data_IF_460272228786
#
_entry.id   IF_460272228786
#
_cell.length_a   1.000
_cell.length_b   1.000
_cell.length_c   1.000
_cell.angle_alpha   90.00
_cell.angle_beta   90.00
_cell.angle_gamma   90.00
#
_symmetry.space_group_name_H-M   'P 1'
#
loop_
_entity.id
_entity.type
_entity.pdbx_description
1 polymer ?
#
# COMPACT_ATOMS: atom_id res chain seq x y z
N UNK A 1 -20.94 7.51 -2.50
CA UNK A 1 -19.99 7.44 -3.69
C UNK A 1 -19.02 8.73 -3.19
N UNK A 2 -18.83 9.80 -3.51
CA UNK A 2 -17.78 11.27 -3.76
C UNK A 2 -17.05 11.09 -2.76
N UNK A 3 -17.46 11.35 -1.48
CA UNK A 3 -16.23 10.57 -0.29
C UNK A 3 -15.42 9.71 -0.82
N UNK A 4 -15.90 8.38 -1.25
CA UNK A 4 -14.84 7.20 -1.27
C UNK A 4 -13.98 7.73 -2.83
N UNK A 5 -15.09 7.71 -3.99
CA UNK A 5 -14.03 8.55 -4.79
C UNK A 5 -13.30 9.24 -4.98
N UNK A 6 -13.37 10.81 -3.98
CA UNK A 6 -12.27 11.45 -3.66
C UNK A 6 -11.15 10.84 -2.40
N UNK A 7 -11.19 10.25 -1.79
CA UNK A 7 -10.69 9.23 -1.07
C UNK A 7 -9.67 7.95 -1.87
N UNK A 8 -10.41 7.36 -3.21
CA UNK A 8 -9.70 6.64 -4.36
C UNK A 8 -8.89 7.42 -4.82
N UNK A 9 -9.04 7.99 -5.58
CA UNK A 9 -7.99 9.36 -6.06
C UNK A 9 -7.08 9.90 -5.17
N UNK A 10 -7.38 10.26 -3.82
CA UNK A 10 -6.08 10.35 -3.21
C UNK A 10 -5.16 9.22 -2.40
N UNK A 11 -5.18 7.73 -2.17
CA UNK A 11 -4.90 6.50 -2.36
C UNK A 11 -4.43 6.77 -3.62
N UNK A 12 -4.76 7.12 -4.59
CA UNK A 12 -4.09 6.37 -5.84
C UNK A 12 -2.52 7.72 -5.74
N UNK A 13 -2.81 8.86 -5.32
CA UNK A 13 -1.85 9.58 -5.01
C UNK A 13 -0.64 9.23 -4.37
N UNK A 14 -1.53 8.56 -3.11
CA UNK A 14 -0.50 7.64 -1.94
C UNK A 14 0.12 6.86 -3.08
N UNK A 15 -0.73 5.55 -3.36
CA UNK A 15 0.33 4.43 -4.24
C UNK A 15 1.17 5.02 -4.98
N UNK A 16 1.33 6.30 -5.87
CA UNK A 16 1.68 7.05 -6.67
C UNK A 16 3.52 7.60 -5.69
N UNK A 17 3.46 7.67 -4.82
CA UNK A 17 4.49 8.06 -3.81
C UNK A 17 5.81 6.91 -3.13
N UNK A 18 5.09 6.02 -3.36
CA UNK A 18 6.22 4.63 -2.81
C UNK A 18 6.91 3.97 -4.24
N UNK A 19 7.12 4.91 -4.71
CA UNK A 19 7.38 4.00 -6.52
C UNK A 19 9.15 4.75 -6.64
N UNK A 20 10.42 5.08 -6.05
CA UNK A 20 10.91 5.96 -6.16
C UNK A 20 12.14 6.07 -4.91
N UNK A 21 13.46 6.24 -5.28
CA UNK A 21 14.98 6.25 -4.37
C UNK A 21 15.69 5.02 -3.59
N UNK A 22 16.62 4.66 -4.07
CA UNK A 22 17.23 2.91 -3.45
C UNK A 22 18.46 2.68 -4.67
N UNK A 23 19.86 3.06 -3.74
CA UNK A 23 21.12 2.54 -4.28
C UNK A 23 21.85 1.31 -3.82
N UNK A 24 22.94 0.54 -3.74
CA UNK A 24 24.32 0.19 -4.08
C UNK A 24 24.66 -1.43 -4.56
N UNK A 25 24.80 -2.17 -5.37
CA UNK A 25 25.51 -3.24 -5.56
C UNK A 25 25.85 -4.55 -4.74
N UNK A 26 25.80 -5.45 -5.40
CA UNK A 26 26.02 -6.37 -6.65
C UNK A 26 25.76 -7.85 -6.63
N UNK A 27 25.99 -8.30 -7.94
CA UNK A 27 25.52 -9.38 -8.51
C UNK A 27 24.78 -10.58 -8.62
N UNK A 28 23.97 -11.39 -8.75
CA UNK A 28 24.13 -12.14 -10.18
C UNK A 28 23.62 -12.66 -11.12
N UNK A 29 23.16 -11.96 -11.98
CA UNK A 29 23.03 -12.71 -13.41
C UNK A 29 23.06 -11.52 -14.66
N UNK A 30 23.89 -11.66 -15.67
CA UNK A 30 24.38 -11.19 -16.26
C UNK A 30 23.10 -10.70 -17.42
N UNK A 31 22.25 -9.65 -17.57
CA UNK A 31 21.53 -9.68 -18.33
C UNK A 31 22.01 -8.76 -19.56
N UNK A 32 21.46 -8.47 -21.08
CA UNK A 32 22.03 -8.55 -21.75
C UNK A 32 22.69 -6.70 -21.75
N UNK A 33 23.97 -6.77 -22.39
CA UNK A 33 23.94 -4.97 -23.04
C UNK A 33 23.13 -3.82 -23.18
N UNK A 34 22.51 -4.87 -23.93
CA UNK A 34 21.17 -4.06 -24.12
C UNK A 34 20.16 -3.61 -23.80
N UNK A 35 19.85 -4.54 -22.80
CA UNK A 35 18.77 -4.96 -21.61
C UNK A 35 18.97 -3.17 -20.54
N UNK A 36 20.30 -3.74 -20.22
CA UNK A 36 21.21 -2.51 -19.38
C UNK A 36 21.54 -0.84 -19.86
N UNK A 37 21.88 -1.23 -21.67
CA UNK A 37 21.50 0.11 -21.89
C UNK A 37 19.94 0.36 -22.00
N UNK A 38 19.22 0.01 -21.98
CA UNK A 38 17.53 0.37 -21.77
C UNK A 38 17.18 0.53 -20.93
N UNK A 39 17.66 -0.03 -19.57
CA UNK A 39 17.26 0.02 -17.93
C UNK A 39 18.17 1.32 -17.51
N UNK A 40 19.26 1.66 -17.96
CA UNK A 40 20.06 3.43 -17.91
C UNK A 40 19.12 3.98 -18.80
N UNK A 41 18.45 3.89 -20.06
CA UNK A 41 17.95 5.39 -20.51
C UNK A 41 16.79 5.29 -19.86
N UNK A 42 15.77 4.67 -19.40
CA UNK A 42 14.42 4.59 -18.83
C UNK A 42 14.69 5.31 -17.54
N UNK A 43 15.77 4.62 -16.54
CA UNK A 43 15.88 5.25 -15.33
C UNK A 43 16.16 6.65 -15.26
N UNK A 44 17.08 7.54 -16.17
CA UNK A 44 17.33 8.80 -16.84
C UNK A 44 16.40 9.74 -16.76
N UNK A 45 15.39 8.72 -17.15
CA UNK A 45 13.93 9.41 -17.50
C UNK A 45 12.99 9.70 -16.37
N UNK A 46 12.99 8.75 -15.67
CA UNK A 46 11.89 8.67 -14.94
C UNK A 46 11.90 9.19 -13.59
N UNK A 47 13.68 9.25 -13.06
CA UNK A 47 14.32 10.02 -12.11
C UNK A 47 14.47 11.68 -12.77
N UNK A 48 15.07 11.69 -13.50
CA UNK A 48 15.22 12.93 -14.32
C UNK A 48 15.87 13.44 -13.48
N UNK A 49 17.09 13.24 -12.75
CA UNK A 49 18.05 13.81 -11.73
C UNK A 49 17.51 14.67 -10.35
N UNK A 50 16.47 13.66 -9.80
CA UNK A 50 15.80 13.88 -8.67
C UNK A 50 13.97 14.92 -9.13
N UNK A 51 14.19 15.18 -10.10
CA UNK A 51 13.01 15.73 -10.66
C UNK A 51 12.06 15.26 -11.56
N UNK A 52 10.86 14.05 -11.34
CA UNK A 52 10.73 13.20 -11.60
C UNK A 52 9.43 13.84 -12.48
N UNK A 53 9.05 13.36 -13.92
CA UNK A 53 8.35 13.93 -14.38
C UNK A 53 7.16 12.93 -14.97
N UNK A 54 6.09 13.50 -15.33
CA UNK A 54 4.93 12.51 -15.88
C UNK A 54 5.01 11.81 -17.65
N UNK A 55 5.98 12.71 -18.34
CA UNK A 55 6.36 12.30 -19.63
C UNK A 55 7.59 11.80 -19.31
N UNK A 56 8.49 11.85 -18.37
CA UNK A 56 9.56 11.05 -18.07
C UNK A 56 9.23 9.45 -17.78
N UNK A 57 8.53 9.45 -16.85
CA UNK A 57 7.88 7.98 -16.48
C UNK A 57 7.35 7.73 -17.86
N UNK A 58 6.71 8.10 -18.32
CA UNK A 58 6.01 7.31 -20.05
C UNK A 58 7.29 7.01 -20.56
N UNK A 59 7.75 7.49 -21.04
CA UNK A 59 9.09 7.68 -21.60
C UNK A 59 9.87 6.15 -21.10
N UNK A 60 10.50 6.20 -20.11
CA UNK A 60 10.73 5.31 -19.09
C UNK A 60 10.05 3.55 -19.24
N UNK A 61 9.04 3.96 -19.24
CA UNK A 61 8.07 2.75 -19.13
C UNK A 61 8.07 1.79 -20.42
N UNK A 62 8.25 2.86 -21.80
CA UNK A 62 8.76 2.70 -23.01
C UNK A 62 10.46 1.81 -23.09
N UNK A 63 11.03 1.80 -22.04
CA UNK A 63 12.41 1.62 -22.27
C UNK A 63 12.98 0.53 -21.09
N UNK A 64 11.85 0.11 -20.38
CA UNK A 64 11.51 -0.63 -19.30
C UNK A 64 10.96 -2.44 -20.39
N UNK A 65 10.04 -1.85 -20.64
CA UNK A 65 9.18 -2.70 -21.81
C UNK A 65 10.54 -3.77 -22.90
N UNK A 66 11.07 -2.16 -23.66
CA UNK A 66 12.05 -2.25 -24.46
C UNK A 66 13.22 -4.11 -23.56
N UNK A 67 13.64 -3.28 -22.52
CA UNK A 67 14.84 -4.44 -21.82
C UNK A 67 14.37 -5.18 -21.55
N UNK A 68 13.01 -5.60 -21.12
CA UNK A 68 12.57 -7.03 -20.45
C UNK A 68 12.13 -7.98 -22.05
N UNK A 69 12.14 -6.72 -22.73
CA UNK A 69 12.11 -7.27 -24.46
C UNK A 69 13.07 -7.83 -25.24
N UNK A 70 14.41 -7.46 -24.36
CA UNK A 70 15.65 -7.70 -25.07
C UNK A 70 16.44 -8.57 -24.42
N UNK A 71 15.82 -9.02 -22.97
CA UNK A 71 16.35 -9.64 -21.84
C UNK A 71 15.05 -9.91 -20.88
N UNK A 72 14.24 -11.10 -20.68
CA UNK A 72 13.15 -11.46 -20.39
C UNK A 72 13.77 -12.10 -18.55
N UNK A 73 15.06 -11.99 -18.83
CA UNK A 73 15.87 -12.32 -17.50
C UNK A 73 16.83 -11.61 -16.61
N UNK A 74 16.29 -9.97 -17.01
CA UNK A 74 16.94 -9.03 -16.74
C UNK A 74 15.98 -8.79 -15.27
N UNK A 75 16.67 -8.76 -13.99
CA UNK A 75 15.79 -8.88 -12.77
C UNK A 75 15.53 -7.18 -12.62
N UNK A 76 16.59 -6.22 -13.04
CA UNK A 76 16.20 -4.99 -12.49
C UNK A 76 15.23 -4.07 -14.04
N UNK A 77 15.51 -4.76 -14.95
CA UNK A 77 14.32 -4.30 -16.08
C UNK A 77 12.89 -4.71 -15.69
N UNK A 78 13.28 -6.04 -15.35
CA UNK A 78 11.43 -6.55 -14.55
C UNK A 78 10.98 -5.71 -13.60
N UNK A 79 11.77 -5.48 -12.80
CA UNK A 79 11.55 -4.84 -11.35
C UNK A 79 10.95 -3.24 -11.90
N UNK A 80 11.55 -2.38 -12.54
CA UNK A 80 11.22 -1.24 -12.87
C UNK A 80 10.45 -1.20 -14.05
N UNK A 81 9.97 -1.93 -15.11
CA UNK A 81 8.76 -2.45 -15.86
C UNK A 81 7.40 -2.72 -15.06
N UNK A 82 7.57 -3.41 -13.90
CA UNK A 82 6.26 -3.87 -12.83
C UNK A 82 6.00 -2.11 -12.03
N UNK A 83 7.12 -1.17 -11.87
CA UNK A 83 6.65 -0.31 -11.30
C UNK A 83 6.40 0.85 -12.15
N UNK A 84 6.61 0.52 -13.51
CA UNK A 84 6.67 1.92 -14.37
C UNK A 84 5.23 1.70 -15.23
N UNK A 85 4.39 0.58 -15.19
CA UNK A 85 3.56 0.24 -15.76
C UNK A 85 2.24 0.51 -15.37
N UNK A 86 2.45 0.80 -14.05
CA UNK A 86 1.36 1.40 -12.88
C UNK A 86 1.15 2.81 -13.59
N UNK A 87 1.95 3.31 -13.58
CA UNK A 87 2.29 4.86 -14.03
C UNK A 87 1.69 5.22 -15.20
N UNK A 88 2.38 4.11 -16.14
CA UNK A 88 1.99 4.32 -17.53
C UNK A 88 0.48 4.39 -17.78
N UNK A 89 -0.39 2.77 -17.41
CA UNK A 89 -1.51 2.54 -17.42
C UNK A 89 -2.56 3.99 -16.57
N UNK A 90 -2.11 4.59 -16.05
CA UNK A 90 -2.51 6.04 -14.79
C UNK A 90 -2.97 7.04 -16.15
N UNK A 91 -2.13 7.41 -17.46
CA UNK A 91 -1.64 8.73 -17.96
C UNK A 91 -1.63 7.95 -19.76
N UNK A 92 -1.40 6.72 -20.02
CA UNK A 92 -1.74 6.78 -21.42
C UNK A 92 -3.23 6.57 -21.63
N UNK A 93 -3.17 7.08 -23.55
CA UNK A 93 -4.69 6.96 -24.06
C UNK A 93 -4.49 5.10 -24.44
N UNK A 94 -5.52 4.80 -24.59
CA UNK A 94 -5.93 3.20 -24.92
C UNK A 94 -5.88 3.30 -26.87
N UNK A 95 -5.71 2.07 -27.27
CA UNK A 95 -6.09 1.87 -28.65
C UNK A 95 -7.11 1.51 -29.34
N UNK A 96 -8.56 1.14 -27.69
CA UNK A 96 -9.18 1.22 -28.42
C UNK A 96 -10.68 1.44 -28.53
N UNK A 97 -12.09 1.52 -28.18
CA UNK A 97 -13.14 2.24 -28.11
C UNK A 97 -13.33 2.01 -26.61
N UNK A 98 -12.89 1.10 -26.09
CA UNK A 98 -12.94 0.34 -24.95
C UNK A 98 -12.55 1.56 -23.56
N UNK A 99 -13.23 1.03 -21.91
CA UNK A 99 -11.85 2.03 -21.80
C UNK A 99 -10.72 0.67 -20.92
N UNK A 100 -9.86 0.63 -21.49
CA UNK A 100 -8.84 -0.23 -21.38
C UNK A 100 -7.53 0.61 -20.33
N UNK A 101 -7.35 1.71 -20.14
CA UNK A 101 -6.75 2.58 -19.36
C UNK A 101 -7.49 3.04 -17.75
N UNK A 102 -6.52 3.42 -16.92
CA UNK A 102 -7.17 4.24 -15.73
C UNK A 102 -7.54 5.85 -16.01
N UNK A 103 -6.75 6.22 -17.49
CA UNK A 103 -6.73 7.36 -18.05
C UNK A 103 -7.86 7.41 -18.74
N UNK A 104 -8.47 6.81 -19.56
CA UNK A 104 -9.82 6.38 -20.14
C UNK A 104 -11.12 6.01 -19.24
N UNK A 105 -11.10 5.25 -17.72
CA UNK A 105 -11.86 5.94 -16.91
C UNK A 105 -11.95 7.21 -16.12
N UNK A 106 -10.70 7.54 -16.13
CA UNK A 106 -10.91 9.54 -15.24
C UNK A 106 -11.66 9.96 -16.10
N UNK A 107 -11.30 9.84 -17.27
CA UNK A 107 -11.77 11.03 -18.69
C UNK A 107 -13.37 10.63 -19.30
N UNK A 108 -13.52 9.20 -18.61
CA UNK A 108 -15.40 8.96 -19.34
C UNK A 108 -16.06 9.87 -17.58
N UNK A 109 -15.71 10.19 -16.38
CA UNK A 109 -16.01 10.71 -15.32
C UNK A 109 -15.95 12.15 -15.89
N UNK A 110 -15.32 12.61 -16.68
CA UNK A 110 -15.32 14.14 -17.28
C UNK A 110 -13.78 15.02 -16.62
N UNK A 111 -13.36 14.40 -16.24
CA UNK A 111 -11.90 14.70 -15.37
C UNK A 111 -10.72 14.53 -16.75
N UNK A 112 -10.19 15.58 -16.60
CA UNK A 112 -9.23 15.78 -17.98
C UNK A 112 -7.35 15.87 -17.52
N UNK A 113 -6.66 15.66 -18.36
CA UNK A 113 -5.01 15.44 -17.81
C UNK A 113 -4.77 16.42 -17.76
N UNK A 114 -4.16 17.18 -16.47
CA UNK A 114 -3.93 18.81 -16.77
C UNK A 114 -2.58 19.10 -17.42
N UNK A 115 -2.34 19.77 -17.83
CA UNK A 115 -0.96 20.86 -18.05
C UNK A 115 0.70 20.31 -17.13
N UNK A 116 0.22 20.11 -15.92
CA UNK A 116 1.45 19.57 -15.14
C UNK A 116 2.42 17.99 -15.72
N UNK A 117 3.41 18.42 -15.81
CA UNK A 117 4.54 17.28 -16.24
C UNK A 117 5.25 17.13 -15.13
N UNK A 118 5.54 17.85 -14.23
CA UNK A 118 6.38 17.50 -12.83
C UNK A 118 5.41 16.95 -11.96
N UNK A 119 5.69 16.09 -11.03
CA UNK A 119 5.20 15.73 -9.88
C UNK A 119 4.64 16.65 -8.95
N UNK A 120 5.53 17.53 -8.88
CA UNK A 120 5.87 18.94 -7.75
C UNK A 120 5.23 20.31 -8.18
N UNK A 121 4.60 19.96 -9.47
CA UNK A 121 3.78 20.96 -9.73
C UNK A 121 1.99 21.01 -9.94
N UNK A 122 1.85 20.03 -9.41
CA UNK A 122 0.23 19.46 -9.24
C UNK A 122 0.06 18.10 -9.76
N UNK A 123 -1.44 17.44 -9.42
CA UNK A 123 -1.50 16.08 -9.87
C UNK A 123 -1.92 15.91 -11.24
N UNK A 124 -1.75 14.86 -11.60
CA UNK A 124 -1.82 14.17 -13.57
C UNK A 124 -3.25 14.49 -13.85
N UNK A 125 -4.65 15.09 -13.42
CA UNK A 125 -6.22 15.19 -13.45
C UNK A 125 -6.55 16.25 -12.93
N UNK A 126 -7.35 17.03 -13.70
CA UNK A 126 -8.56 17.70 -13.15
C UNK A 126 -9.17 17.36 -11.37
N UNK A 127 -10.16 17.76 -11.11
CA UNK A 127 -10.92 17.72 -10.17
C UNK A 127 -12.17 17.34 -10.80
N UNK A 128 -12.63 16.48 -10.18
CA UNK A 128 -14.02 16.13 -11.24
C UNK A 128 -15.14 17.09 -11.47
N UNK A 129 -15.43 17.18 -12.19
CA UNK A 129 -16.74 18.32 -12.96
C UNK A 129 -17.99 18.67 -11.78
N UNK A 130 -18.25 19.53 -11.60
CA UNK A 130 -18.61 20.46 -10.37
C UNK A 130 -19.64 21.62 -11.19
N UNK A 131 -21.08 21.47 -10.51
CA UNK A 131 -21.51 22.41 -10.62
C UNK A 131 -22.32 23.00 -9.16
N UNK A 132 -22.36 24.25 -8.85
CA UNK A 132 -22.52 24.62 -7.91
C UNK A 132 -22.26 23.66 -6.03
N UNK A 133 -20.82 23.80 -6.28
CA UNK A 133 -19.95 22.62 -5.57
C UNK A 133 -20.56 21.40 -5.57
N UNK A 134 -21.43 20.86 -6.77
CA UNK A 134 -21.81 19.52 -6.02
C UNK A 134 -21.43 19.17 -7.25
N UNK A 135 -21.10 17.27 -7.56
CA UNK A 135 -20.41 16.72 -8.43
C UNK A 135 -20.99 16.42 -9.51
N UNK A 136 -21.13 17.14 -11.04
CA UNK A 136 -21.79 16.64 -12.05
C UNK A 136 -20.91 15.70 -13.44
N UNK A 137 -22.01 14.81 -13.13
CA UNK A 137 -21.44 13.82 -14.30
C UNK A 137 -21.58 13.88 -15.27
N UNK A 138 -21.29 13.92 -16.58
CA UNK A 138 -21.37 14.07 -17.78
C UNK A 138 -22.17 12.76 -18.55
N UNK A 139 -22.42 13.21 -19.61
CA UNK A 139 -23.88 12.20 -20.22
C UNK A 139 -23.64 10.64 -20.58
N UNK A 140 -21.73 10.09 -20.84
CA UNK A 140 -21.12 9.58 -20.91
C UNK A 140 -20.46 9.00 -20.08
N UNK A 141 -20.73 9.47 -18.49
CA UNK A 141 -19.97 8.77 -17.48
C UNK A 141 -20.53 7.15 -17.23
N UNK A 142 -19.67 6.48 -16.70
CA UNK A 142 -20.29 4.82 -16.84
C UNK A 142 -20.97 4.60 -15.83
N UNK A 143 -21.56 3.69 -15.93
CA UNK A 143 -22.65 2.48 -14.90
C UNK A 143 -21.43 1.65 -14.11
N UNK A 144 -22.23 1.38 -13.04
CA UNK A 144 -21.10 0.44 -11.90
C UNK A 144 -21.08 -0.62 -12.37
N UNK A 145 -21.32 -1.52 -13.94
CA UNK A 145 -21.02 -2.43 -14.19
C UNK A 145 -19.76 -2.31 -15.46
N UNK A 146 -19.70 -1.11 -16.08
CA UNK A 146 -18.27 -0.75 -16.70
C UNK A 146 -17.54 -0.34 -16.14
N UNK A 147 -17.64 0.27 -14.82
CA UNK A 147 -16.29 0.25 -13.62
C UNK A 147 -16.34 -0.91 -13.15
N UNK A 148 -17.21 -1.82 -12.65
CA UNK A 148 -16.66 -3.39 -12.40
C UNK A 148 -15.87 -4.05 -13.51
N UNK A 149 -16.52 -4.17 -14.70
CA UNK A 149 -15.93 -4.65 -16.09
C UNK A 149 -14.43 -4.68 -16.28
N UNK A 150 -14.30 -3.18 -16.05
CA UNK A 150 -12.95 -2.36 -16.00
C UNK A 150 -11.97 -3.10 -15.14
N UNK A 151 -12.40 -2.64 -13.80
CA UNK A 151 -11.69 -3.31 -12.75
C UNK A 151 -11.56 -5.39 -12.87
N UNK A 152 -12.69 -5.61 -13.51
CA UNK A 152 -12.06 -7.32 -13.13
C UNK A 152 -11.43 -7.60 -14.52
N UNK A 153 -11.03 -7.09 -15.46
CA UNK A 153 -10.36 -7.26 -16.48
C UNK A 153 -9.19 -6.43 -16.99
N UNK A 154 -9.30 -5.31 -17.66
CA UNK A 154 -7.26 -4.11 -17.45
C UNK A 154 -6.84 -4.40 -16.48
N UNK A 155 -7.40 -3.92 -15.14
CA UNK A 155 -6.83 -3.52 -14.02
C UNK A 155 -6.22 -4.62 -13.64
N UNK A 156 -6.91 -6.32 -13.35
CA UNK A 156 -6.54 -6.59 -12.75
C UNK A 156 -5.52 -8.07 -13.85
N UNK A 157 -5.80 -7.46 -14.93
CA UNK A 157 -4.41 -7.49 -15.72
C UNK A 157 -2.93 -7.53 -15.86
N UNK A 158 -3.58 -5.61 -15.52
CA UNK A 158 -2.18 -5.14 -15.23
C UNK A 158 -1.19 -5.72 -13.75
N UNK A 159 -2.22 -5.44 -12.69
CA UNK A 159 -1.92 -6.44 -11.43
C UNK A 159 -1.36 -7.85 -11.40
N UNK A 160 -1.46 -8.63 -12.27
CA UNK A 160 -0.96 -9.80 -12.75
C UNK A 160 0.37 -9.74 -13.71
N UNK A 161 0.28 -8.85 -14.46
CA UNK A 161 1.69 -8.58 -15.32
C UNK A 161 2.53 -8.01 -14.55
N UNK A 162 2.19 -7.26 -13.53
CA UNK A 162 3.27 -6.55 -12.46
C UNK A 162 3.60 -7.48 -11.62
N UNK A 163 3.03 -8.35 -10.51
CA UNK A 163 3.52 -9.74 -10.27
C UNK A 163 4.32 -10.58 -11.10
N UNK A 164 3.94 -10.78 -12.02
CA UNK A 164 4.77 -11.78 -13.31
C UNK A 164 6.15 -11.44 -13.30
N UNK A 165 6.19 -10.10 -14.01
CA UNK A 165 7.80 -9.59 -13.62
C UNK A 165 8.35 -9.88 -12.32
N UNK A 166 7.62 -9.63 -11.61
CA UNK A 166 8.33 -9.68 -9.79
C UNK A 166 8.24 -10.88 -9.41
N UNK A 167 8.03 -12.28 -10.37
CA UNK A 167 8.04 -13.32 -10.24
C UNK A 167 9.68 -13.77 -10.84
N UNK A 168 10.68 -12.73 -11.80
CA UNK A 168 12.14 -12.92 -12.34
C UNK A 168 12.87 -13.21 -11.33
N UNK A 169 12.58 -12.00 -10.44
CA UNK A 169 13.39 -11.38 -9.37
C UNK A 169 13.57 -12.44 -8.23
N UNK A 170 14.92 -12.50 -7.92
CA UNK A 170 15.26 -13.56 -7.30
C UNK A 170 16.18 -13.08 -5.67
N UNK A 171 16.45 -13.79 -4.51
CA UNK A 171 16.99 -13.47 -3.26
C UNK A 171 18.33 -13.79 -3.51
N UNK A 172 18.74 -12.86 -4.30
CA UNK A 172 20.07 -12.16 -4.80
C UNK A 172 20.40 -11.22 -5.36
N UNK A 173 19.53 -10.32 -5.52
CA UNK A 173 18.56 -9.20 -6.03
C UNK A 173 19.44 -8.06 -5.46
N UNK A 174 20.31 -7.20 -5.58
CA UNK A 174 20.49 -5.58 -5.21
C UNK A 174 20.37 -5.11 -6.64
N UNK A 175 19.63 -3.75 -6.38
CA UNK A 175 19.63 -2.86 -7.56
C UNK A 175 19.48 -1.40 -7.21
N UNK A 176 20.18 -0.69 -8.06
CA UNK A 176 20.54 0.97 -7.27
C UNK A 176 20.36 2.15 -8.32
N UNK A 177 19.58 3.25 -7.17
CA UNK A 177 20.01 4.62 -7.70
C UNK A 177 19.90 5.51 -6.87
N UNK A 178 20.98 6.47 -7.84
CA UNK A 178 21.91 7.32 -7.16
C UNK A 178 21.22 8.36 -6.32
N UNK A 179 22.21 9.37 -5.50
CA UNK A 179 22.11 10.72 -4.80
C UNK A 179 21.73 11.59 -5.94
N UNK A 180 21.87 11.81 -7.41
CA UNK A 180 21.32 12.35 -8.48
C UNK A 180 20.48 11.78 -9.25
N UNK A 181 19.51 10.75 -9.00
CA UNK A 181 18.32 10.26 -9.15
C UNK A 181 17.24 10.51 -7.84
N UNK A 182 18.30 10.35 -7.01
CA UNK A 182 17.07 10.49 -5.61
C UNK A 182 16.64 12.39 -5.39
N UNK A 183 17.90 12.82 -5.37
CA UNK A 183 17.65 14.37 -4.93
C UNK A 183 18.44 14.53 -3.48
N UNK A 184 18.98 13.22 -2.86
CA UNK A 184 19.03 12.91 -2.01
C UNK A 184 20.02 11.98 -1.06
N UNK A 185 19.86 11.24 -0.67
CA UNK A 185 21.10 10.29 -0.28
C UNK A 185 21.02 8.69 -1.04
N UNK A 186 22.20 8.12 -0.97
CA UNK A 186 21.75 7.03 -0.97
C UNK A 186 20.76 5.80 -0.65
N UNK A 187 19.89 4.61 -1.03
CA UNK A 187 19.59 3.81 -0.38
C UNK A 187 19.70 2.95 -0.93
N UNK A 188 19.18 1.36 -0.68
CA UNK A 188 19.42 0.78 -1.72
C UNK A 188 17.77 -0.27 -2.04
N UNK A 189 17.83 -1.02 -3.27
CA UNK A 189 16.62 -2.30 -3.75
C UNK A 189 17.42 -3.22 -3.17
N UNK A 190 16.54 -4.16 -2.48
CA UNK A 190 16.76 -5.61 -2.44
C UNK A 190 15.53 -6.60 -2.76
N UNK A 191 15.89 -7.65 -1.91
CA UNK A 191 14.73 -8.84 -2.46
C UNK A 191 13.69 -8.55 -1.16
N UNK A 192 13.82 -7.80 0.06
CA UNK A 192 12.97 -7.91 0.70
C UNK A 192 11.83 -7.26 0.43
N UNK A 193 12.29 -5.60 -0.34
CA UNK A 193 11.29 -4.34 -0.91
C UNK A 193 10.31 -5.48 -1.65
N UNK A 194 11.33 -6.50 -2.72
CA UNK A 194 10.46 -6.48 -3.86
C UNK A 194 9.60 -7.49 -3.44
N UNK A 195 9.59 -8.47 -2.22
CA UNK A 195 8.16 -9.14 -1.76
C UNK A 195 7.38 -8.02 -0.70
N UNK A 196 7.77 -7.20 -0.15
CA UNK A 196 7.15 -6.27 0.26
C UNK A 196 5.81 -5.75 -0.54
N UNK A 197 6.60 -5.72 -2.18
CA UNK A 197 5.76 -4.86 -2.94
C UNK A 197 4.80 -6.14 -3.56
N UNK A 198 5.44 -7.59 -3.84
CA UNK A 198 4.71 -8.36 -4.31
C UNK A 198 3.37 -8.85 -3.47
N UNK A 199 3.93 -8.08 -2.13
CA UNK A 199 2.48 -8.78 -1.10
C UNK A 199 1.53 -7.56 -1.13
N UNK A 200 1.62 -6.13 -1.55
CA UNK A 200 1.07 -5.53 -1.67
C UNK A 200 0.30 -5.43 -2.71
N UNK A 201 0.63 -5.98 -3.76
CA UNK A 201 0.41 -6.00 -4.97
C UNK A 201 -0.98 -7.00 -5.23
N UNK A 202 -0.69 -7.82 -4.33
CA UNK A 202 -1.42 -9.14 -3.69
C UNK A 202 -2.51 -9.42 -2.71
N UNK A 203 -2.31 -8.45 -2.25
CA UNK A 203 -3.22 -7.56 -1.07
C UNK A 203 -4.48 -6.76 -1.68
N UNK A 204 -3.94 -6.23 -2.62
CA UNK A 204 -4.82 -4.83 -3.29
C UNK A 204 -5.21 -5.70 -4.41
N UNK A 205 -4.96 -6.92 -5.29
CA UNK A 205 -4.87 -7.96 -6.14
C UNK A 205 -6.78 -8.64 -5.88
N UNK A 206 -6.31 -9.00 -4.44
CA UNK A 206 -7.30 -9.41 -3.84
C UNK A 206 -8.58 -8.43 -3.18
N UNK A 207 -8.31 -7.30 -2.96
CA UNK A 207 -9.59 -6.43 -2.64
C UNK A 207 -9.84 -6.32 -4.12
N UNK A 208 -9.76 -6.15 -4.99
CA UNK A 208 -10.32 -6.06 -6.49
C UNK A 208 -11.17 -6.96 -6.63
N UNK A 209 -10.68 -8.16 -6.51
CA UNK A 209 -11.09 -9.40 -7.14
C UNK A 209 -12.58 -9.41 -5.92
N UNK A 210 -12.57 -9.43 -4.34
CA UNK A 210 -13.70 -9.30 -3.77
C UNK A 210 -14.67 -8.26 -4.16
N UNK A 211 -14.60 -7.06 -4.91
CA UNK A 211 -15.12 -5.99 -4.88
C UNK A 211 -15.43 -6.59 -5.97
N UNK A 212 -15.36 -6.96 -7.01
CA UNK A 212 -15.90 -7.00 -8.56
C UNK A 212 -16.27 -8.08 -8.47
N UNK A 213 -16.61 -9.85 -7.89
CA UNK A 213 -17.09 -10.80 -7.10
C UNK A 213 -19.10 -10.70 -7.07
N UNK A 214 -19.01 -9.05 -7.08
CA UNK A 214 -20.75 -8.88 -6.70
C UNK A 214 -20.91 -7.89 -7.97
N UNK A 215 -22.71 -8.14 -7.90
CA UNK A 215 -23.18 -7.14 -8.93
C UNK A 215 -23.10 -5.83 -8.36
N UNK A 216 -22.58 -4.70 -9.22
CA UNK A 216 -22.19 -3.45 -9.11
C UNK A 216 -23.58 -2.35 -10.19
N UNK A 217 -24.15 -3.05 -10.84
CA UNK A 217 -24.93 -2.36 -11.57
C UNK A 217 -25.94 -1.52 -11.47
N UNK A 218 -25.39 -0.07 -11.06
CA UNK A 218 -25.87 0.78 -10.62
C UNK A 218 -25.70 1.91 -11.84
N UNK A 219 -26.86 3.03 -12.27
CA UNK A 219 -26.38 4.56 -12.38
C UNK A 219 -26.20 5.06 -11.26
N UNK A 220 -24.60 4.91 -11.34
CA UNK A 220 -23.86 6.05 -10.72
C UNK A 220 -24.15 7.52 -10.89
N UNK A 221 -24.56 8.06 -12.30
CA UNK A 221 -24.98 9.34 -12.76
C UNK A 221 -26.24 9.86 -11.70
N UNK A 222 -27.46 8.93 -12.09
CA UNK A 222 -28.55 8.57 -11.17
C UNK A 222 -28.88 9.24 -9.93
N UNK A 223 -27.85 8.00 -9.40
CA UNK A 223 -27.19 8.52 -7.67
C UNK A 223 -27.01 9.69 -7.46
N UNK A 224 -25.72 9.73 -8.42
CA UNK A 224 -25.39 11.36 -8.16
C UNK A 224 -26.69 12.23 -7.76
N UNK A 225 -26.82 12.78 -9.27
CA UNK A 225 -28.10 13.97 -9.27
C UNK A 225 -29.23 13.82 -8.37
N UNK A 226 -29.63 12.85 -7.99
CA UNK A 226 -30.63 12.32 -6.32
C UNK A 226 -30.10 12.79 -5.54
N UNK A 227 -28.92 12.68 -5.41
CA UNK A 227 -28.35 13.14 -4.00
C UNK A 227 -28.05 14.76 -4.40
N UNK A 228 -27.62 15.26 -5.62
CA UNK A 228 -27.00 16.81 -5.45
C UNK A 228 -28.87 17.24 -5.19
N UNK A 229 -29.42 16.64 -5.49
CA UNK A 229 -30.68 17.53 -5.38
C UNK A 229 -31.75 17.17 -4.43
N UNK A 230 -30.85 16.69 -3.26
CA UNK A 230 -31.89 16.43 -1.87
C UNK A 230 -32.81 15.62 -1.87
N UNK A 231 -32.94 14.82 -2.60
CA UNK A 231 -34.14 13.69 -2.99
C UNK A 231 -33.76 12.33 -2.81
N UNK A 232 -32.22 11.94 -2.93
CA UNK A 232 -32.28 10.80 -3.31
C UNK A 232 -32.95 9.74 -1.92
N UNK A 233 -33.50 8.83 -1.89
CA UNK A 233 -34.15 7.56 -0.79
C UNK A 233 -33.36 6.06 -1.40
N UNK A 234 -32.71 5.80 -0.50
CA UNK A 234 -31.84 4.35 -0.31
C UNK A 234 -32.66 3.13 -0.45
N UNK A 235 -33.98 3.41 -0.14
CA UNK A 235 -35.25 2.60 -0.46
C UNK A 235 -35.38 2.12 -2.20
N UNK A 236 -35.90 3.32 -2.16
CA UNK A 236 -36.68 3.74 -3.81
C UNK A 236 -35.54 3.63 -4.63
N UNK A 237 -34.56 4.35 -4.51
CA UNK A 237 -33.79 4.67 -5.41
C UNK A 237 -32.42 3.64 -5.79
N UNK A 238 -32.06 3.26 -4.97
CA UNK A 238 -31.00 2.22 -4.58
C UNK A 238 -31.44 0.32 -4.46
N UNK A 239 -32.43 0.22 -3.30
CA UNK A 239 -32.57 -1.49 -3.16
C UNK A 239 -33.77 -1.57 -3.77
N UNK A 240 -34.94 -1.02 -4.16
CA UNK A 240 -35.96 -1.31 -4.91
C UNK A 240 -35.88 -1.07 -6.32
N UNK A 241 -34.89 -0.61 -6.83
CA UNK A 241 -34.70 -0.47 -8.24
C UNK A 241 -33.26 -1.43 -8.88
N UNK A 242 -32.15 -1.49 -7.98
CA UNK A 242 -31.21 -2.22 -8.19
C UNK A 242 -31.23 -3.69 -7.05
N UNK A 243 -32.33 -4.49 -7.78
CA UNK A 243 -32.81 -5.51 -6.85
C UNK A 243 -31.35 -6.72 -6.73
N UNK A 244 -30.57 -6.69 -7.60
CA UNK A 244 -29.51 -7.62 -7.35
C UNK A 244 -28.23 -7.05 -7.63
N UNK A 245 -28.02 -5.78 -6.53
CA UNK A 245 -26.76 -5.20 -6.26
C UNK A 245 -26.35 -5.80 -4.94
N UNK A 246 -25.24 -5.97 -4.99
CA UNK A 246 -24.20 -6.65 -4.06
C UNK A 246 -24.50 -8.45 -3.98
N UNK A 247 -25.21 -8.91 -5.03
CA UNK A 247 -25.80 -10.47 -5.52
C UNK A 247 -24.28 -10.89 -5.72
N UNK A 248 -23.92 -12.39 -5.41
CA UNK A 248 -22.70 -12.62 -6.19
C UNK A 248 -23.19 -12.68 -7.44
N UNK A 249 -21.86 -12.51 -8.00
CA UNK A 249 -22.20 -13.00 -9.78
C UNK A 249 -21.70 -14.18 -10.18
N UNK A 250 -22.97 -15.05 -10.58
CA UNK A 250 -23.19 -16.60 -10.64
C UNK A 250 -21.80 -16.22 -11.73
N UNK A 251 -21.40 -17.90 -11.25
CA UNK A 251 -19.83 -18.42 -11.84
C UNK A 251 -18.90 -17.22 -11.91
N UNK A 252 -18.79 -16.34 -12.20
CA UNK A 252 -17.60 -15.35 -12.39
C UNK A 252 -17.57 -14.90 -11.22
N UNK A 253 -18.35 -14.46 -10.45
CA UNK A 253 -17.99 -14.07 -8.92
C UNK A 253 -17.54 -14.97 -8.04
N UNK A 254 -17.86 -16.23 -8.32
CA UNK A 254 -17.38 -17.97 -7.67
C UNK A 254 -15.59 -17.81 -7.72
N UNK A 255 -14.94 -17.49 -8.70
CA UNK A 255 -14.06 -17.36 -9.57
C UNK A 255 -13.05 -16.49 -9.25
N UNK A 256 -13.66 -15.20 -9.05
CA UNK A 256 -13.41 -14.02 -8.53
C UNK A 256 -13.18 -14.39 -6.88
N UNK A 257 -13.52 -14.47 -6.38
CA UNK A 257 -13.71 -14.49 -4.70
C UNK A 257 -12.54 -16.46 -4.37
N UNK A 258 -12.14 -17.02 -5.26
CA UNK A 258 -11.44 -18.30 -5.02
C UNK A 258 -9.93 -17.36 -5.65
N UNK A 259 -9.99 -16.87 -6.55
CA UNK A 259 -8.74 -15.68 -6.93
C UNK A 259 -8.30 -14.89 -5.86
N UNK A 260 -9.29 -14.23 -5.43
CA UNK A 260 -9.26 -13.13 -4.19
C UNK A 260 -8.50 -13.97 -2.92
N UNK A 261 -8.75 -15.22 -2.84
CA UNK A 261 -8.59 -16.40 -1.97
C UNK A 261 -6.92 -16.16 -1.90
N UNK A 262 -7.07 -16.57 -2.85
CA UNK A 262 -5.37 -17.26 -3.84
C UNK A 262 -4.36 -15.78 -3.37
N UNK A 263 -4.79 -14.31 -4.02
CA UNK A 263 -3.84 -13.68 -4.07
C UNK A 263 -3.73 -13.06 -2.88
N UNK A 264 -4.95 -12.97 -1.69
CA UNK A 264 -4.28 -12.84 -0.63
C UNK A 264 -3.61 -14.11 0.29
N UNK A 265 -3.74 -14.94 0.16
CA UNK A 265 -2.83 -15.69 1.20
C UNK A 265 -1.38 -15.87 0.81
N UNK A 266 -1.17 -15.35 -0.78
CA UNK A 266 0.08 -15.17 -1.77
C UNK A 266 0.60 -13.89 -0.71
N UNK A 267 -0.33 -12.86 -0.32
CA UNK A 267 0.26 -11.22 -0.41
C UNK A 267 0.65 -11.83 1.66
N UNK A 268 0.17 -12.55 2.28
CA UNK A 268 0.84 -13.12 3.51
C UNK A 268 1.55 -13.34 3.55
N UNK A 269 2.14 -14.35 2.79
CA UNK A 269 3.09 -15.40 2.65
C UNK A 269 4.17 -14.26 2.23
N UNK A 270 4.21 -13.19 1.20
CA UNK A 270 5.18 -12.65 0.86
C UNK A 270 5.24 -11.43 1.54
N UNK A 271 4.62 -11.36 2.58
CA UNK A 271 4.74 -10.05 3.74
C UNK A 271 5.42 -10.70 4.97
N UNK A 272 5.53 -11.85 5.14
CA UNK A 272 5.80 -12.71 6.08
C UNK A 272 7.51 -13.02 5.66
N UNK A 273 7.47 -13.44 4.71
CA UNK A 273 9.14 -13.56 3.40
C UNK A 273 9.78 -12.18 3.52
N UNK A 274 8.89 -10.94 3.87
CA UNK A 274 9.75 -9.77 3.47
C UNK A 274 10.43 -9.39 4.84
N UNK A 275 9.62 -9.52 6.03
CA UNK A 275 10.15 -9.58 6.90
C UNK A 275 10.97 -10.41 7.88
N UNK A 276 11.11 -12.03 6.94
CA UNK A 276 12.10 -12.91 7.26
C UNK A 276 13.49 -12.49 6.52
N UNK A 277 13.26 -11.74 5.33
CA UNK A 277 14.09 -11.38 4.56
C UNK A 277 15.41 -10.01 5.49
N UNK A 278 14.37 -8.98 5.97
CA UNK A 278 14.94 -7.90 6.38
C UNK A 278 15.76 -8.09 7.67
N UNK A 279 15.02 -9.07 8.89
CA UNK A 279 15.67 -9.51 10.04
C UNK A 279 16.76 -10.53 9.55
N UNK A 280 17.06 -10.33 8.78
CA UNK A 280 18.21 -11.79 8.19
C UNK A 280 19.69 -11.33 7.45
N UNK A 281 19.58 -9.72 7.30
CA UNK A 281 20.42 -9.13 6.75
C UNK A 281 21.42 -8.95 7.53
N UNK A 282 22.71 -8.19 7.01
CA UNK A 282 23.76 -8.50 7.49
C UNK A 282 24.66 -6.61 7.71
N UNK A 283 24.02 -6.17 6.51
CA UNK A 283 24.55 -4.34 5.94
C UNK A 283 24.02 -4.13 7.11
N UNK A 284 24.54 -3.20 6.18
CA UNK A 284 23.79 -0.93 7.04
C UNK A 284 22.06 -1.35 6.68
N UNK A 285 21.45 -1.08 7.76
CA UNK A 285 20.18 -1.25 7.62
C UNK A 285 19.49 0.83 7.26
N UNK A 286 20.26 1.51 7.61
CA UNK A 286 20.21 2.79 7.39
C UNK A 286 19.87 3.29 5.60
N UNK A 287 20.52 2.72 4.79
CA UNK A 287 20.44 2.61 3.37
C UNK A 287 19.05 1.82 2.93
N UNK A 288 18.77 0.48 3.19
CA UNK A 288 17.74 0.06 2.53
C UNK A 288 16.37 1.10 2.55
N UNK A 289 15.26 0.43 1.48
CA UNK A 289 14.18 1.43 1.62
C UNK A 289 12.96 1.16 2.28
N UNK A 290 13.50 -0.17 2.86
CA UNK A 290 11.92 -0.46 3.94
C UNK A 290 12.65 -1.31 4.98
N UNK A 291 13.50 -0.65 5.32
CA UNK A 291 14.54 -0.97 6.75
C UNK A 291 13.38 -1.04 7.85
N UNK A 292 13.83 -1.79 8.99
CA UNK A 292 13.30 -0.88 10.79
C UNK A 292 13.66 0.20 11.64
N UNK A 293 13.62 0.73 11.39
CA UNK A 293 14.48 1.98 12.12
C UNK A 293 14.66 1.75 13.43
N UNK A 294 13.75 1.09 14.35
CA UNK A 294 14.04 0.29 15.20
C UNK A 294 13.31 -0.79 15.58
N UNK A 295 13.73 -1.49 16.97
CA UNK A 295 13.23 -2.91 17.01
C UNK A 295 11.71 -2.95 17.85
N UNK A 296 10.79 -1.84 17.57
CA UNK A 296 9.53 -1.21 17.96
C UNK A 296 8.81 -1.82 16.46
N UNK A 297 9.53 -0.78 15.53
CA UNK A 297 8.76 -1.18 14.17
C UNK A 297 8.31 -2.98 13.72
N UNK A 298 10.05 -3.23 14.07
CA UNK A 298 9.86 -4.68 13.92
C UNK A 298 8.87 -5.63 14.70
N UNK A 299 8.76 -4.82 15.58
CA UNK A 299 7.72 -5.92 16.37
C UNK A 299 6.41 -5.50 16.47
N UNK A 300 6.15 -4.43 15.58
CA UNK A 300 4.61 -3.97 15.22
C UNK A 300 4.60 -4.70 13.61
N UNK A 301 5.28 -5.24 12.78
CA UNK A 301 5.73 -6.05 11.51
C UNK A 301 5.60 -7.73 12.00
N UNK A 302 5.82 -7.79 13.19
CA UNK A 302 5.62 -9.23 13.55
C UNK A 302 4.85 -9.56 14.26
N UNK A 303 4.09 -8.68 15.22
CA UNK A 303 2.57 -8.43 15.69
C UNK A 303 1.18 -8.34 14.25
N UNK A 304 1.50 -7.51 13.32
CA UNK A 304 1.07 -7.21 11.96
C UNK A 304 0.95 -8.45 10.90
N UNK A 305 1.83 -9.72 11.11
CA UNK A 305 2.56 -10.68 10.38
C UNK A 305 1.53 -12.08 11.17
N UNK A 306 1.44 -11.78 12.65
CA UNK A 306 0.97 -12.84 13.51
C UNK A 306 -0.64 -12.49 13.01
N UNK A 307 -1.30 -11.37 13.01
CA UNK A 307 -2.83 -11.48 12.45
C UNK A 307 -3.61 -11.93 11.31
N UNK A 308 -2.03 -11.15 10.13
CA UNK A 308 -2.28 -11.64 8.77
C UNK A 308 -2.14 -13.51 8.70
N UNK A 309 -1.12 -14.23 9.75
CA UNK A 309 -1.36 -15.39 9.60
C UNK A 309 -2.51 -16.38 10.36
N UNK A 310 -3.17 -15.88 11.13
CA UNK A 310 -4.69 -15.98 11.48
C UNK A 310 -5.62 -16.07 10.84
N UNK A 311 -5.69 -14.74 10.05
CA UNK A 311 -6.29 -14.54 8.66
C UNK A 311 -6.48 -15.93 7.39
N UNK A 312 -5.04 -16.08 7.67
CA UNK A 312 -4.68 -17.51 6.24
C UNK A 312 -5.32 -18.54 6.85
N UNK A 313 -5.00 -18.70 8.49
CA UNK A 313 -5.78 -19.89 8.49
C UNK A 313 -6.36 -20.51 8.58
N UNK A 314 -7.43 -19.26 9.81
CA UNK A 314 -8.99 -19.17 9.40
C UNK A 314 -9.64 -19.38 8.20
N UNK A 315 -9.06 -18.74 6.85
CA UNK A 315 -9.41 -18.66 5.57
C UNK A 315 -9.23 -20.43 5.25
N UNK A 316 -7.95 -21.04 5.23
CA UNK A 316 -7.82 -22.25 5.07
C UNK A 316 -8.27 -23.30 5.16
N UNK A 317 -9.02 -23.03 6.97
CA UNK A 317 -9.77 -23.96 8.08
C UNK A 317 -11.43 -23.82 7.83
N UNK A 318 -11.49 -22.62 7.25
CA UNK A 318 -12.80 -22.21 7.17
C UNK A 318 -13.07 -22.15 8.58
N UNK A 319 -12.94 -21.26 9.42
CA UNK A 319 -13.32 -20.78 10.51
C UNK A 319 -13.23 -19.49 10.83
N UNK A 320 -13.86 -18.84 11.74
CA UNK A 320 -13.67 -17.08 12.35
C UNK A 320 -12.48 -17.18 12.39
N UNK A 321 -11.80 -15.95 11.97
CA UNK A 321 -10.29 -15.86 12.61
C UNK A 321 -10.84 -15.65 14.81
N UNK A 322 -9.77 -15.40 15.34
CA UNK A 322 -9.70 -15.56 16.83
C UNK A 322 -8.84 -14.86 17.36
N UNK A 323 -8.66 -13.60 17.19
CA UNK A 323 -7.69 -12.76 17.58
C UNK A 323 -7.36 -12.30 19.36
N UNK A 324 -6.72 -12.75 19.70
CA UNK A 324 -6.39 -12.77 20.98
C UNK A 324 -5.38 -12.40 21.64
N UNK A 325 -5.54 -10.71 22.42
CA UNK A 325 -4.70 -10.15 23.19
C UNK A 325 -4.30 -10.42 24.86
N UNK A 326 -3.65 -9.59 25.71
CA UNK A 326 -3.40 -10.18 26.77
C UNK A 326 -2.68 -7.98 26.84
N UNK A 327 -4.52 -7.86 27.68
CA UNK A 327 -4.19 -6.28 28.80
C UNK A 327 -3.91 -6.49 30.01
N UNK A 328 -2.86 -5.74 30.33
CA UNK A 328 -2.32 -5.84 31.93
C UNK A 328 -2.18 -3.97 32.02
N UNK A 329 -2.66 -3.67 33.15
CA UNK A 329 -3.25 -2.70 33.64
C UNK A 329 -2.16 -2.56 35.00
N UNK A 330 -1.21 -1.82 35.07
CA UNK A 330 -0.06 -1.57 36.27
C UNK A 330 -0.09 -0.43 36.65
N UNK A 331 -0.45 -0.25 38.00
CA UNK A 331 0.16 1.58 38.73
C UNK A 331 1.11 1.46 39.30
N UNK A 332 1.74 1.93 39.16
CA UNK A 332 3.50 2.03 39.76
C UNK A 332 3.13 3.25 40.59
N UNK A 333 3.99 3.41 42.04
CA UNK A 333 3.82 4.62 42.92
C UNK A 333 4.98 4.41 43.54
N UNK A 334 5.41 5.96 43.61
CA UNK A 334 6.71 6.89 44.32
C UNK A 334 6.34 6.46 46.14
N UNK A 335 7.72 6.67 46.29
CA UNK A 335 7.93 6.84 47.88
C UNK A 335 6.66 8.35 48.07
N UNK A 336 6.39 8.84 47.56
CA UNK A 336 6.02 10.41 47.66
C UNK A 336 4.91 10.24 47.62
N UNK A 337 4.06 9.12 47.04
CA UNK A 337 2.65 8.83 46.58
C UNK A 337 2.32 9.06 45.06
N UNK A 338 2.90 9.90 44.42
CA UNK A 338 2.70 10.32 42.85
C UNK A 338 3.05 8.58 42.05
N UNK A 339 1.95 8.87 41.22
CA UNK A 339 1.26 7.51 40.45
C UNK A 339 1.30 7.71 39.10
N UNK A 340 2.17 6.40 38.16
CA UNK A 340 1.99 6.46 36.88
C UNK A 340 0.86 5.42 36.15
N UNK A 341 0.03 5.37 35.95
CA UNK A 341 -0.69 4.25 35.06
C UNK A 341 0.15 3.77 34.04
N UNK A 342 0.29 2.30 33.48
CA UNK A 342 0.79 1.98 32.41
C UNK A 342 0.09 0.91 31.87
N UNK A 343 -0.86 0.74 30.55
CA UNK A 343 -1.46 -0.44 30.20
C UNK A 343 -0.39 -1.01 29.43
N UNK A 344 -0.56 -2.52 29.10
CA UNK A 344 0.73 -3.17 28.08
C UNK A 344 -0.10 -4.38 27.43
N UNK A 345 -0.57 -4.19 26.15
CA UNK A 345 -0.67 -5.25 25.11
C UNK A 345 0.36 -6.12 25.11
N UNK A 346 0.21 -7.77 24.96
CA UNK A 346 1.03 -8.77 24.52
C UNK A 346 -0.14 -9.43 23.84
N UNK A 347 0.63 -10.19 23.16
CA UNK A 347 0.11 -11.38 22.42
C UNK A 347 -0.17 -12.79 22.73
N UNK A 348 -0.97 -13.37 22.25
CA UNK A 348 -1.30 -14.63 22.76
C UNK A 348 0.05 -15.72 23.45
N UNK A 349 1.12 -15.28 22.99
CA UNK A 349 2.29 -15.79 23.57
C UNK A 349 2.97 -15.45 24.91
N UNK A 350 2.43 -13.65 25.46
CA UNK A 350 2.83 -12.88 26.04
C UNK A 350 3.98 -12.35 25.80
N UNK A 351 4.61 -11.92 24.63
CA UNK A 351 5.39 -10.88 23.80
C UNK A 351 4.75 -9.64 24.25
N UNK A 352 5.47 -8.92 24.30
CA UNK A 352 4.95 -7.36 23.95
C UNK A 352 4.63 -6.64 22.83
N UNK A 353 3.40 -6.32 22.48
CA UNK A 353 3.13 -5.38 21.48
C UNK A 353 3.10 -4.26 21.23
N UNK A 354 2.75 -3.43 22.21
CA UNK A 354 2.14 -1.99 22.62
C UNK A 354 1.68 -1.76 24.47
N UNK A 355 2.20 -0.43 24.54
CA UNK A 355 1.62 0.03 25.66
C UNK A 355 1.86 1.85 25.50
N UNK A 356 0.83 1.84 26.35
CA UNK A 356 0.53 3.90 26.94
C UNK A 356 0.59 3.96 28.51
N UNK A 357 1.47 4.56 28.63
CA UNK A 357 1.92 5.51 30.21
C UNK A 357 1.08 6.78 30.21
N UNK A 358 0.32 6.75 31.66
CA UNK A 358 0.32 8.50 32.06
C UNK A 358 0.19 8.77 33.73
N UNK A 359 0.48 9.81 33.70
CA UNK A 359 0.44 10.29 34.84
C UNK A 359 -1.06 10.68 35.58
N UNK A 360 -0.93 9.59 36.53
CA UNK A 360 -2.72 9.55 37.42
C UNK A 360 -2.59 10.88 38.73
N UNK A 361 -1.53 11.32 38.69
CA UNK A 361 -1.72 12.52 39.56
C UNK A 361 -0.93 14.15 38.90
N UNK A 362 -1.12 14.21 37.41
CA UNK A 362 -1.24 14.81 36.30
C UNK A 362 0.32 15.57 35.72
N UNK A 363 0.42 16.17 35.15
CA UNK A 363 1.77 16.12 34.12
C UNK A 363 3.23 16.47 35.35
N UNK A 364 2.92 16.58 36.33
CA UNK A 364 4.69 17.16 37.39
C UNK A 364 5.22 16.30 37.91
N UNK A 365 4.66 14.91 37.08
CA UNK A 365 4.89 13.45 37.70
C UNK A 365 6.01 12.34 36.02
N UNK A 366 7.14 12.59 35.88
CA UNK A 366 7.32 12.16 34.55
C UNK A 366 6.98 12.97 33.68
N UNK A 367 5.61 12.67 32.97
CA UNK A 367 5.03 13.80 32.03
C UNK A 367 3.64 13.20 31.88
N UNK A 368 3.03 14.06 31.06
CA UNK A 368 1.11 13.93 31.19
C UNK A 368 0.76 12.63 30.64
N UNK A 369 1.34 12.19 29.78
CA UNK A 369 1.11 10.59 28.79
C UNK A 369 1.90 10.29 27.69
N UNK A 370 2.18 9.23 27.44
CA UNK A 370 2.82 8.35 26.37
C UNK A 370 3.03 7.38 26.36
N UNK A 371 4.18 6.89 25.09
CA UNK A 371 3.82 5.55 24.95
C UNK A 371 5.27 4.70 25.55
N UNK A 372 4.77 2.84 25.50
CA UNK A 372 6.00 2.15 26.40
C UNK A 372 6.33 1.68 24.83
N UNK A 373 7.69 2.01 24.72
CA UNK A 373 8.54 1.43 24.10
C UNK A 373 9.24 0.44 24.01
N UNK A 374 9.23 -0.21 25.36
CA UNK A 374 9.86 -1.43 25.75
C UNK A 374 9.09 -1.96 27.20
N UNK A 375 8.37 -3.33 26.86
CA UNK A 375 8.55 -4.10 28.45
C UNK A 375 9.11 -5.12 28.56
N UNK A 376 9.60 -5.51 29.27
CA UNK A 376 10.53 -6.74 29.15
C UNK A 376 10.50 -7.41 30.94
N UNK A 377 10.20 -8.49 31.53
CA UNK A 377 10.30 -9.27 32.86
C UNK A 377 11.84 -10.31 32.55
N UNK A 378 12.38 -10.27 33.62
CA UNK A 378 13.44 -11.10 33.30
C UNK A 378 13.95 -11.54 34.80
N UNK A 379 12.99 -12.39 35.14
CA UNK A 379 12.63 -13.50 36.77
C UNK A 379 12.18 -12.63 37.72
N UNK A 380 12.82 -11.48 38.36
CA UNK A 380 11.84 -10.69 39.59
C UNK A 380 12.01 -9.39 38.90
N UNK A 381 12.95 -9.15 37.66
CA UNK A 381 13.31 -7.49 37.64
C UNK A 381 12.17 -7.43 36.33
N UNK A 382 11.34 -6.68 36.87
CA UNK A 382 10.35 -5.70 35.27
C UNK A 382 10.93 -4.17 34.66
N UNK A 383 11.72 -4.24 33.57
CA UNK A 383 12.00 -3.05 32.76
C UNK A 383 10.81 -2.40 32.07
N UNK A 384 10.63 -1.33 32.45
CA UNK A 384 9.34 -0.29 31.47
C UNK A 384 10.01 0.79 30.76
N UNK A 385 10.44 0.85 29.52
CA UNK A 385 11.17 2.14 28.66
C UNK A 385 9.84 3.01 28.06
N UNK A 386 9.83 3.75 28.36
CA UNK A 386 8.48 5.36 28.47
C UNK A 386 8.58 6.03 27.50
N UNK A 387 8.40 6.70 26.46
CA UNK A 387 8.57 7.89 26.06
C UNK A 387 7.40 9.13 25.81
N UNK A 388 7.77 10.18 25.60
CA UNK A 388 6.29 11.14 25.83
C UNK A 388 6.44 12.36 24.80
N UNK A 389 5.88 12.02 23.30
CA UNK A 389 5.54 13.01 22.63
C UNK A 389 5.24 14.85 22.84
N UNK A 390 5.55 14.98 24.32
CA UNK A 390 5.01 16.08 24.47
C UNK A 390 6.25 17.43 24.01
N UNK A 391 5.97 18.81 24.62
CA UNK A 391 6.86 19.33 24.45
C UNK A 391 8.49 19.27 25.09
N UNK A 392 8.48 18.21 25.82
CA UNK A 392 9.97 17.86 26.34
C UNK A 392 9.92 16.28 26.26
N UNK A 393 10.66 16.19 25.00
CA UNK A 393 10.95 14.56 25.42
C UNK A 393 12.02 13.93 25.97
N UNK A 394 11.12 13.11 26.75
CA UNK A 394 12.12 12.66 27.65
C UNK A 394 11.71 10.80 27.67
N UNK A 395 12.76 9.70 27.62
CA UNK A 395 12.99 8.23 28.38
C UNK A 395 12.47 8.52 29.86
N UNK A 396 12.26 7.56 29.91
CA UNK A 396 12.36 6.76 31.40
C UNK A 396 12.47 5.21 31.04
N UNK A 397 13.45 4.84 32.46
CA UNK A 397 13.74 3.54 32.51
C UNK A 397 13.07 3.10 34.09
N UNK A 398 12.06 2.46 33.97
CA UNK A 398 12.04 1.93 35.49
C UNK A 398 11.92 0.76 35.37
N UNK A 399 12.93 0.24 36.78
CA UNK A 399 13.44 -1.14 36.87
C UNK A 399 12.63 -1.59 38.43
N UNK A 400 12.78 -2.60 39.06
CA UNK A 400 12.63 -2.94 40.35
C UNK A 400 11.32 -4.65 40.17
#
# INVERSE_FOLDING_TARGET
>A
MAKVLRKFVHSINTIGYVALILLCLTTAAHATPESQILVAEGRALLFNNGYPTYSGALAANDKFEAAVGADSTDEEANLFYAVSRLIAFALEEGDTPAIDTLRELLESFGMTRTSYDRLEDGPPYTDPPQISEHLDLPDTSPGGEEVRAFLAGPFITLLSDMLANLEVVTDTFTTSLTATETGGDTVEIDYGDVLLFKSILSVFKSAILIVTAYNLDVDIRELIALGNADIFNIQRDLLDKYQDLLKLIPVDGVTSLNDAKTALLNGIAFYGNAIDFVENETDDQADDFFYFGSAEDLREARHTQTLLNEARDSLNENRPATFSFIEETWILTDESGNRLRIEIEKDANGNFVNGEAWGLDGCNFLFCGGEVEEFTISGTDVTIRVSSGGQCPCSATLTG
#
